data_IF_431612174458
#
_entry.id   IF_431612174458
#
_cell.length_a   1.000
_cell.length_b   1.000
_cell.length_c   1.000
_cell.angle_alpha   90.00
_cell.angle_beta   90.00
_cell.angle_gamma   90.00
#
_symmetry.space_group_name_H-M   'P 1'
#
loop_
_entity.id
_entity.type
_entity.pdbx_description
1 polymer ?
#
# COMPACT_ATOMS: atom_id res chain seq x y z
N UNK A 1 -55.90 -2.31 -83.86
CA UNK A 1 -54.61 -3.06 -83.55
C UNK A 1 -53.32 -2.26 -83.15
N UNK A 2 -52.70 -1.25 -84.19
CA UNK A 2 -52.20 -0.14 -83.63
C UNK A 2 -51.66 0.78 -81.67
N UNK A 3 -53.19 0.91 -81.49
CA UNK A 3 -53.26 1.46 -79.77
C UNK A 3 -53.01 0.26 -78.73
N UNK A 4 -52.91 -0.71 -79.01
CA UNK A 4 -52.55 -1.65 -78.02
C UNK A 4 -51.34 -2.27 -77.95
N UNK A 5 -50.60 -2.05 -79.15
CA UNK A 5 -49.55 -2.01 -79.18
C UNK A 5 -48.22 -1.09 -78.60
N UNK A 6 -48.50 0.33 -78.77
CA UNK A 6 -48.63 1.64 -78.15
C UNK A 6 -48.75 1.75 -76.63
N UNK A 7 -49.42 1.38 -76.01
CA UNK A 7 -49.82 0.89 -74.96
C UNK A 7 -49.10 -0.27 -73.98
N UNK A 8 -48.15 -0.99 -74.62
CA UNK A 8 -47.26 -1.98 -74.24
C UNK A 8 -45.91 -1.40 -74.27
N UNK A 9 -45.35 -0.40 -75.28
CA UNK A 9 -43.95 0.05 -75.46
C UNK A 9 -44.16 1.08 -74.29
N UNK A 10 -45.35 2.20 -74.09
CA UNK A 10 -45.73 2.81 -73.05
C UNK A 10 -45.30 2.49 -72.22
N UNK A 11 -45.56 1.45 -71.32
CA UNK A 11 -46.23 0.75 -69.95
C UNK A 11 -44.68 0.01 -70.21
N UNK A 12 -43.58 -0.80 -70.69
CA UNK A 12 -42.44 -1.63 -70.96
C UNK A 12 -41.24 -0.50 -70.75
N UNK A 13 -41.52 1.03 -71.12
CA UNK A 13 -40.65 2.45 -71.16
C UNK A 13 -40.29 2.62 -69.57
N UNK A 14 -41.91 2.33 -68.96
CA UNK A 14 -41.50 3.05 -67.71
C UNK A 14 -41.15 2.30 -66.44
N UNK A 15 -41.20 0.56 -67.09
CA UNK A 15 -40.68 -0.29 -66.32
C UNK A 15 -39.32 0.16 -66.57
N UNK A 16 -38.77 -0.19 -67.98
CA UNK A 16 -37.11 0.20 -67.71
C UNK A 16 -36.42 1.46 -67.04
N UNK A 17 -37.24 2.80 -66.54
CA UNK A 17 -36.68 3.77 -66.53
C UNK A 17 -36.92 3.83 -64.63
N UNK A 18 -38.08 2.83 -64.22
CA UNK A 18 -37.94 2.59 -62.44
C UNK A 18 -36.84 1.28 -62.19
N UNK A 19 -36.67 0.53 -63.19
CA UNK A 19 -35.20 -0.60 -62.85
C UNK A 19 -33.65 0.52 -63.09
N UNK A 20 -33.80 1.33 -63.92
CA UNK A 20 -32.54 2.29 -63.48
C UNK A 20 -32.35 3.52 -62.79
N UNK A 21 -33.38 3.71 -62.08
CA UNK A 21 -33.10 4.33 -60.48
C UNK A 21 -33.02 3.65 -59.49
N UNK A 22 -33.47 2.60 -59.67
CA UNK A 22 -32.90 1.48 -58.45
C UNK A 22 -31.21 1.32 -58.14
N UNK A 23 -30.63 1.73 -59.54
CA UNK A 23 -29.47 1.38 -59.80
C UNK A 23 -28.21 2.11 -59.68
N UNK A 24 -28.62 3.43 -59.09
CA UNK A 24 -28.37 4.49 -58.86
C UNK A 24 -28.47 4.61 -57.51
N UNK A 25 -28.54 3.95 -56.51
CA UNK A 25 -28.43 3.98 -55.24
C UNK A 25 -28.15 3.27 -54.03
N UNK A 26 -27.04 2.89 -54.36
CA UNK A 26 -25.82 2.54 -53.12
C UNK A 26 -24.29 3.08 -53.27
N UNK A 27 -24.56 4.06 -52.58
CA UNK A 27 -22.89 4.95 -52.20
C UNK A 27 -22.94 4.44 -51.06
N UNK A 28 -22.75 3.15 -50.45
CA UNK A 28 -22.24 2.88 -49.01
C UNK A 28 -20.74 3.75 -48.53
N UNK A 29 -21.27 5.05 -48.18
CA UNK A 29 -19.85 5.24 -47.62
C UNK A 29 -19.73 4.53 -46.64
N UNK A 30 -18.32 3.81 -46.70
CA UNK A 30 -17.86 3.35 -45.73
C UNK A 30 -17.59 4.27 -44.12
N UNK A 31 -17.81 5.12 -43.73
CA UNK A 31 -17.90 5.66 -43.06
C UNK A 31 -16.53 4.87 -41.85
N UNK A 32 -15.06 5.02 -42.09
CA UNK A 32 -14.32 4.62 -41.40
C UNK A 32 -15.07 3.98 -39.89
N UNK A 33 -15.01 2.87 -39.75
CA UNK A 33 -15.23 2.09 -38.49
C UNK A 33 -14.33 2.03 -38.15
N UNK A 34 -13.48 3.74 -37.00
CA UNK A 34 -12.07 3.93 -36.68
C UNK A 34 -12.42 3.04 -35.49
N UNK A 35 -11.85 1.83 -35.74
CA UNK A 35 -11.96 1.03 -34.64
C UNK A 35 -10.79 1.76 -32.98
N UNK A 36 -11.63 1.64 -32.34
CA UNK A 36 -11.01 2.07 -31.17
C UNK A 36 -10.29 1.08 -30.31
N UNK A 37 -8.82 1.34 -30.05
CA UNK A 37 -7.96 0.43 -29.71
C UNK A 37 -8.33 0.98 -28.21
N UNK A 38 -9.13 -0.59 -27.43
CA UNK A 38 -9.26 -0.51 -25.90
C UNK A 38 -7.97 -0.52 -25.19
N UNK A 39 -7.25 -1.36 -25.67
CA UNK A 39 -5.68 -1.46 -24.77
C UNK A 39 -4.84 -2.18 -25.56
N UNK A 40 -3.92 -2.00 -25.53
CA UNK A 40 -2.39 -2.70 -26.11
C UNK A 40 -1.74 -3.05 -25.17
N UNK A 41 -1.27 -3.89 -25.91
CA UNK A 41 0.48 -4.77 -25.66
C UNK A 41 1.26 -4.03 -25.41
N UNK A 42 2.13 -3.19 -24.55
CA UNK A 42 3.49 -2.13 -24.82
C UNK A 42 4.33 -3.23 -25.17
N UNK A 43 4.82 -4.07 -24.28
CA UNK A 43 5.88 -5.25 -24.08
C UNK A 43 5.17 -6.62 -23.32
N UNK A 44 6.18 -7.23 -23.94
CA UNK A 44 6.11 -8.81 -23.15
C UNK A 44 7.45 -9.18 -22.52
N UNK A 45 7.48 -9.43 -21.20
CA UNK A 45 8.61 -9.95 -20.50
C UNK A 45 8.64 -11.52 -19.66
N UNK A 46 9.29 -12.58 -20.20
CA UNK A 46 8.59 -14.09 -19.83
C UNK A 46 7.33 -14.22 -20.40
N UNK A 47 6.38 -14.37 -19.53
CA UNK A 47 5.34 -14.62 -18.69
C UNK A 47 4.78 -13.61 -18.55
N UNK A 48 4.97 -12.46 -18.43
CA UNK A 48 4.28 -11.23 -17.68
C UNK A 48 3.98 -10.40 -18.75
N UNK A 49 2.98 -9.98 -19.35
CA UNK A 49 2.69 -8.57 -19.93
C UNK A 49 2.32 -7.56 -20.16
N UNK A 50 2.69 -6.32 -20.25
CA UNK A 50 2.91 -5.02 -19.64
C UNK A 50 1.80 -4.70 -20.58
N UNK A 51 0.57 -3.87 -20.71
CA UNK A 51 -0.40 -2.92 -21.08
C UNK A 51 -0.24 -1.51 -20.99
N UNK A 52 -0.44 -1.01 -22.24
CA UNK A 52 -0.43 0.59 -22.74
C UNK A 52 -0.88 1.37 -21.36
N UNK A 53 -2.11 0.91 -20.91
CA UNK A 53 -3.00 0.97 -19.66
C UNK A 53 -2.78 1.27 -18.40
N UNK A 54 -1.62 0.26 -18.18
CA UNK A 54 -0.83 0.34 -16.91
C UNK A 54 0.33 1.35 -16.79
N UNK A 55 0.88 1.77 -18.08
CA UNK A 55 1.35 3.12 -18.09
C UNK A 55 1.12 4.34 -17.34
N UNK A 56 -0.11 4.18 -18.61
CA UNK A 56 -1.33 5.67 -17.97
C UNK A 56 -1.34 5.31 -16.51
N UNK A 57 -1.60 4.49 -15.96
CA UNK A 57 -2.24 4.18 -14.42
C UNK A 57 -1.01 4.46 -13.44
N UNK A 58 0.11 4.20 -13.78
CA UNK A 58 1.57 4.16 -12.97
C UNK A 58 1.60 5.95 -13.17
N UNK A 59 1.43 6.32 -13.90
CA UNK A 59 1.88 8.19 -14.65
C UNK A 59 1.10 8.81 -13.77
N UNK A 60 -0.46 8.78 -13.75
CA UNK A 60 -1.63 8.97 -12.97
C UNK A 60 -1.19 8.99 -11.08
N UNK A 61 -0.90 7.58 -11.24
CA UNK A 61 -0.45 7.61 -9.46
C UNK A 61 0.66 8.35 -9.11
N UNK A 62 1.83 8.36 -10.19
CA UNK A 62 2.48 8.85 -9.55
C UNK A 62 2.69 11.00 -9.75
N UNK A 63 1.86 11.11 -9.82
CA UNK A 63 0.94 12.63 -10.18
C UNK A 63 0.09 12.74 -8.99
N UNK A 64 -0.45 11.67 -8.83
CA UNK A 64 -1.18 11.88 -7.36
C UNK A 64 -0.51 11.87 -5.91
N UNK A 65 0.63 11.36 -6.39
CA UNK A 65 1.67 11.16 -4.90
C UNK A 65 2.40 12.65 -5.20
N UNK A 66 2.26 13.68 -5.96
CA UNK A 66 2.61 14.56 -6.11
C UNK A 66 4.50 14.82 -6.50
N UNK A 67 4.43 13.53 -7.21
CA UNK A 67 6.09 13.46 -7.73
C UNK A 67 5.65 14.30 -9.19
N UNK A 68 7.16 15.43 -9.20
CA UNK A 68 7.03 16.00 -10.60
C UNK A 68 7.54 14.98 -11.55
N UNK A 69 6.53 15.11 -12.56
CA UNK A 69 6.59 14.26 -13.45
C UNK A 69 7.48 15.03 -15.17
N UNK A 70 8.05 16.23 -15.09
CA UNK A 70 8.50 16.78 -16.00
C UNK A 70 9.24 16.03 -16.07
N UNK A 71 10.36 15.14 -15.95
CA UNK A 71 11.65 14.48 -16.60
C UNK A 71 10.87 12.97 -16.48
N UNK A 72 9.73 12.39 -16.63
CA UNK A 72 9.41 10.98 -16.82
C UNK A 72 8.26 10.83 -17.57
N UNK A 73 9.58 10.53 -19.06
CA UNK A 73 9.21 10.02 -20.03
C UNK A 73 8.12 8.89 -20.17
N UNK A 74 7.13 8.60 -21.01
CA UNK A 74 6.56 7.33 -21.10
C UNK A 74 7.68 5.78 -21.06
N UNK A 75 8.86 6.42 -21.88
CA UNK A 75 9.57 5.46 -22.39
C UNK A 75 10.33 4.96 -21.05
N UNK A 76 10.71 6.43 -20.06
CA UNK A 76 11.37 5.81 -19.02
C UNK A 76 10.88 4.43 -18.04
N UNK A 77 9.23 5.34 -17.46
CA UNK A 77 8.33 4.18 -17.02
C UNK A 77 7.61 2.84 -17.67
N UNK A 78 8.30 2.18 -19.06
CA UNK A 78 7.54 1.25 -19.50
C UNK A 78 9.04 0.65 -19.06
N UNK A 79 10.74 1.06 -19.01
CA UNK A 79 11.71 0.61 -18.75
C UNK A 79 11.80 0.17 -17.87
N UNK A 80 11.44 0.79 -16.64
CA UNK A 80 10.58 0.29 -15.43
C UNK A 80 10.16 -0.70 -14.91
N UNK A 81 8.97 -0.93 -15.52
CA UNK A 81 7.89 -1.70 -15.63
C UNK A 81 8.75 -3.16 -16.52
N UNK A 82 9.22 -3.03 -17.80
CA UNK A 82 9.90 -4.33 -17.72
C UNK A 82 10.94 -4.74 -16.75
N UNK A 83 11.65 -3.65 -16.19
CA UNK A 83 12.48 -4.14 -14.85
C UNK A 83 12.42 -4.86 -13.99
N UNK A 84 11.26 -4.66 -13.45
CA UNK A 84 10.69 -5.16 -12.45
C UNK A 84 9.62 -6.35 -12.81
N UNK A 85 9.36 -6.53 -14.15
CA UNK A 85 8.43 -8.05 -14.45
C UNK A 85 10.37 -8.94 -14.58
N UNK A 86 11.10 -8.40 -15.15
CA UNK A 86 12.58 -9.46 -15.53
C UNK A 86 12.61 -9.99 -14.33
N UNK A 87 12.57 -9.19 -13.26
CA UNK A 87 13.39 -9.32 -11.69
C UNK A 87 12.14 -10.37 -11.34
N UNK A 88 10.90 -10.55 -11.46
CA UNK A 88 10.01 -11.25 -10.98
C UNK A 88 10.04 -12.72 -12.14
N UNK A 89 10.20 -12.51 -13.36
CA UNK A 89 10.70 -13.78 -13.61
C UNK A 89 11.19 -14.93 -13.74
N UNK A 90 12.84 -14.18 -13.01
CA UNK A 90 14.16 -14.67 -12.74
C UNK A 90 13.42 -15.15 -11.30
N UNK A 91 12.92 -14.37 -10.45
CA UNK A 91 12.53 -14.85 -8.96
C UNK A 91 11.86 -16.24 -9.02
N UNK A 92 11.26 -16.66 -10.13
CA UNK A 92 10.22 -17.48 -10.56
C UNK A 92 10.92 -18.73 -11.45
N UNK A 93 11.88 -18.39 -12.25
CA UNK A 93 13.02 -19.40 -12.46
C UNK A 93 14.04 -19.85 -11.41
N UNK A 94 14.57 -19.02 -10.21
CA UNK A 94 15.35 -19.44 -9.37
C UNK A 94 14.84 -19.71 -8.28
N UNK A 95 13.70 -19.99 -7.78
CA UNK A 95 12.36 -20.79 -7.20
C UNK A 95 12.29 -19.90 -5.88
N UNK A 96 11.97 -18.29 -5.67
CA UNK A 96 12.08 -17.60 -4.76
C UNK A 96 10.50 -17.64 -4.21
N UNK A 97 10.92 -18.48 -2.69
CA UNK A 97 9.63 -18.59 -2.52
C UNK A 97 9.00 -17.29 -1.50
N UNK A 98 7.71 -16.36 -1.57
CA UNK A 98 7.07 -15.61 -1.08
C UNK A 98 6.21 -16.26 -0.27
N UNK A 99 5.92 -15.33 1.13
CA UNK A 99 4.99 -15.99 1.54
C UNK A 99 3.09 -15.20 1.82
N UNK A 100 2.53 -16.62 1.39
CA UNK A 100 1.72 -16.31 1.18
C UNK A 100 0.49 -15.72 1.85
N UNK A 101 0.76 -16.03 3.08
CA UNK A 101 0.35 -15.09 4.43
C UNK A 101 0.49 -13.49 4.58
N UNK A 102 1.69 -13.36 4.61
CA UNK A 102 2.24 -12.14 4.61
C UNK A 102 1.19 -10.78 3.38
N UNK A 103 1.25 -11.80 2.14
CA UNK A 103 0.68 -10.87 0.84
C UNK A 103 -0.82 -11.09 1.25
N UNK A 104 -1.78 -12.45 1.89
CA UNK A 104 -3.04 -12.10 2.00
C UNK A 104 -3.41 -10.67 2.92
N UNK A 105 -2.29 -10.80 4.39
CA UNK A 105 -2.91 -9.99 5.73
C UNK A 105 -2.06 -8.20 4.75
N UNK A 106 -1.47 -8.22 3.95
CA UNK A 106 -1.43 -6.99 3.17
C UNK A 106 -2.09 -6.41 1.97
N UNK A 107 -3.40 -8.02 1.21
CA UNK A 107 -4.27 -7.25 0.71
C UNK A 107 -4.98 -6.58 1.29
N UNK A 108 -5.46 -7.43 2.60
CA UNK A 108 -6.74 -7.25 3.73
C UNK A 108 -6.29 -5.66 4.42
N UNK A 109 -5.11 -5.37 4.38
CA UNK A 109 -5.05 -3.83 4.73
C UNK A 109 -5.22 -2.96 3.84
N UNK A 110 -4.47 -3.21 2.81
CA UNK A 110 -5.09 -2.19 1.15
C UNK A 110 -6.56 -2.47 1.39
N UNK A 111 -7.21 -3.23 1.11
CA UNK A 111 -8.71 -2.82 1.59
C UNK A 111 -9.71 -2.39 2.14
N UNK A 112 -8.88 -2.62 3.53
CA UNK A 112 -9.71 -1.68 5.37
C UNK A 112 -9.21 -0.20 4.66
N UNK A 113 -7.79 0.10 3.86
CA UNK A 113 -7.31 1.54 4.34
C UNK A 113 -8.21 2.15 2.79
N UNK A 114 -8.67 1.84 1.46
CA UNK A 114 -9.57 1.92 0.64
C UNK A 114 -11.18 2.27 1.13
N UNK A 115 -11.18 1.05 2.24
CA UNK A 115 -12.18 1.28 2.71
C UNK A 115 -12.55 2.25 3.88
N UNK A 116 -11.50 3.05 4.14
CA UNK A 116 -11.44 3.90 5.19
C UNK A 116 -11.20 5.12 4.68
N UNK A 117 -10.55 5.46 3.47
CA UNK A 117 -10.84 6.34 2.78
C UNK A 117 -12.05 6.68 1.67
N UNK A 118 -12.82 5.57 1.41
CA UNK A 118 -13.99 5.49 -0.04
C UNK A 118 -15.27 5.37 1.30
N UNK A 119 -14.49 5.20 2.04
CA UNK A 119 -16.18 4.85 3.23
C UNK A 119 -17.07 3.46 3.12
N UNK A 120 -17.12 3.02 2.29
CA UNK A 120 -17.81 1.64 1.95
C UNK A 120 -16.71 0.74 1.30
N UNK A 121 -17.10 -0.85 1.02
CA UNK A 121 -16.49 -1.19 0.10
C UNK A 121 -17.19 -1.55 -1.09
N UNK A 122 -18.11 -0.98 -1.54
CA UNK A 122 -19.08 -1.20 -2.56
C UNK A 122 -18.67 -0.05 -3.29
N UNK A 123 -18.48 1.07 -2.74
CA UNK A 123 -17.50 2.18 -3.80
C UNK A 123 -16.01 2.22 -3.89
N UNK A 124 -15.75 1.05 -3.54
CA UNK A 124 -14.52 0.63 -3.27
C UNK A 124 -14.28 -0.65 -4.60
N UNK A 125 -14.94 -0.96 -4.59
CA UNK A 125 -15.08 -1.69 -6.27
C UNK A 125 -16.31 -1.09 -7.28
N UNK A 126 -17.24 -0.27 -7.00
CA UNK A 126 -17.27 0.89 -8.07
C UNK A 126 -16.04 1.88 -8.56
N UNK A 127 -15.07 2.05 -7.54
CA UNK A 127 -13.81 3.12 -7.81
C UNK A 127 -12.81 2.74 -8.83
N UNK A 128 -12.70 1.24 -8.56
CA UNK A 128 -11.57 0.07 -9.16
C UNK A 128 -12.70 -0.45 -10.24
N UNK A 129 -13.55 -0.34 -10.89
CA UNK A 129 -14.61 -0.94 -11.86
C UNK A 129 -14.88 -2.54 -11.97
N UNK A 130 -14.63 -3.15 -10.68
CA UNK A 130 -14.91 -4.69 -9.84
C UNK A 130 -16.45 -4.64 -9.67
N UNK A 131 -16.85 -5.83 -9.82
CA UNK A 131 -17.98 -6.26 -9.66
C UNK A 131 -17.95 -7.26 -8.35
N UNK A 132 -16.91 -7.96 -8.18
CA UNK A 132 -16.97 -8.84 -7.23
C UNK A 132 -15.50 -8.85 -6.31
N UNK A 133 -15.50 -8.71 -4.95
CA UNK A 133 -15.01 -8.50 -3.96
C UNK A 133 -13.71 -9.46 -4.09
N UNK A 134 -14.03 -10.83 -4.17
CA UNK A 134 -13.29 -11.90 -4.26
C UNK A 134 -12.14 -11.97 -5.53
N UNK A 135 -12.26 -11.60 -6.28
CA UNK A 135 -12.02 -11.15 -7.74
C UNK A 135 -10.79 -10.41 -7.65
N UNK A 136 -11.23 -9.29 -7.26
CA UNK A 136 -10.66 -7.96 -6.67
C UNK A 136 -9.34 -8.38 -5.86
N UNK A 137 -9.68 -9.04 -4.56
CA UNK A 137 -9.08 -9.88 -3.96
C UNK A 137 -7.86 -10.33 -4.31
N UNK A 138 -8.39 -11.59 -5.23
CA UNK A 138 -7.43 -12.74 -6.12
C UNK A 138 -6.40 -11.77 -7.34
N UNK A 139 -6.79 -10.79 -7.69
CA UNK A 139 -6.22 -9.66 -8.93
C UNK A 139 -5.26 -8.60 -7.81
N UNK A 140 -5.72 -8.16 -6.56
CA UNK A 140 -4.43 -7.22 -5.34
C UNK A 140 -3.64 -8.72 -5.34
N UNK A 141 -3.88 -9.97 -4.80
CA UNK A 141 -2.92 -11.18 -4.21
C UNK A 141 -1.79 -10.79 -5.65
N UNK A 142 -2.01 -11.67 -6.83
CA UNK A 142 -1.48 -11.71 -7.31
C UNK A 142 -0.48 -10.31 -8.20
N UNK A 143 -0.87 -9.19 -8.36
CA UNK A 143 -0.33 -8.25 -8.18
C UNK A 143 0.79 -7.90 -7.04
N UNK A 144 0.46 -8.59 -5.83
CA UNK A 144 1.23 -7.96 -4.61
C UNK A 144 2.46 -8.92 -5.07
N UNK A 145 2.05 -10.25 -5.41
CA UNK A 145 3.06 -11.17 -5.13
C UNK A 145 4.28 -11.35 -6.38
N UNK A 146 3.86 -10.80 -7.44
CA UNK A 146 4.65 -10.53 -8.62
C UNK A 146 5.58 -9.03 -7.90
N UNK A 147 5.42 -7.83 -7.17
CA UNK A 147 5.60 -7.34 -6.75
C UNK A 147 7.28 -7.69 -5.62
N UNK A 148 6.75 -8.48 -4.78
CA UNK A 148 7.10 -8.77 -3.91
C UNK A 148 8.44 -10.13 -4.15
N UNK A 149 8.47 -10.55 -5.66
CA UNK A 149 9.08 -11.68 -6.22
C UNK A 149 10.01 -10.95 -6.70
N UNK A 150 9.54 -9.70 -7.43
CA UNK A 150 10.63 -8.36 -7.89
C UNK A 150 11.90 -8.34 -6.58
N UNK A 151 11.21 -7.81 -5.85
CA UNK A 151 11.93 -6.87 -4.78
C UNK A 151 12.44 -8.17 -3.84
N UNK A 152 12.74 -8.97 -3.96
CA UNK A 152 13.02 -10.20 -3.36
C UNK A 152 14.40 -10.46 -4.07
N UNK A 153 14.26 -10.59 -5.52
CA UNK A 153 15.54 -10.76 -6.84
C UNK A 153 16.25 -9.88 -6.68
N UNK A 154 15.84 -8.50 -6.43
CA UNK A 154 16.39 -7.26 -6.00
C UNK A 154 17.42 -7.38 -5.03
N UNK A 155 17.03 -8.01 -3.96
CA UNK A 155 17.62 -7.93 -2.59
C UNK A 155 18.66 -9.20 -2.54
N UNK A 156 18.10 -10.19 -3.49
CA UNK A 156 19.50 -10.97 -3.00
C UNK A 156 20.38 -10.73 -4.21
N UNK A 157 19.89 -9.85 -5.67
CA UNK A 157 21.20 -9.15 -6.33
C UNK A 157 22.22 -8.41 -5.53
N UNK A 158 21.83 -7.90 -4.60
CA UNK A 158 22.53 -6.81 -3.65
C UNK A 158 23.52 -7.08 -2.75
N UNK A 159 22.74 -8.72 -2.00
CA UNK A 159 23.49 -9.27 -1.18
C UNK A 159 24.73 -9.49 -1.39
N UNK A 160 24.79 -10.30 -2.75
CA UNK A 160 26.36 -10.74 -3.17
C UNK A 160 27.63 -9.70 -3.41
N UNK A 161 26.73 -8.47 -3.53
CA UNK A 161 27.59 -7.46 -3.45
C UNK A 161 28.98 -7.16 -2.27
N UNK A 162 29.87 -7.59 -1.56
CA UNK A 162 30.67 -7.51 -0.95
C UNK A 162 31.57 -6.01 -0.91
N UNK A 163 31.79 -5.36 0.09
CA UNK A 163 32.39 -4.07 0.33
C UNK A 163 33.91 -4.36 0.80
N UNK A 164 34.63 -3.71 0.48
CA UNK A 164 36.01 -3.96 1.06
C UNK A 164 36.09 -2.75 1.64
N UNK A 165 37.22 -2.64 2.87
CA UNK A 165 37.69 -1.62 3.54
C UNK A 165 37.98 -0.62 2.72
N UNK A 166 38.74 -0.71 1.69
CA UNK A 166 39.17 -0.01 1.00
C UNK A 166 38.56 1.22 0.07
N UNK A 167 37.28 0.58 -0.52
CA UNK A 167 36.66 1.16 -0.95
C UNK A 167 35.79 1.72 0.03
N UNK A 168 35.49 1.45 1.27
CA UNK A 168 34.95 2.46 2.26
C UNK A 168 35.74 3.83 2.52
N UNK A 169 37.16 3.56 2.67
CA UNK A 169 38.12 4.39 2.85
C UNK A 169 38.26 5.41 1.48
N UNK A 170 37.91 5.09 0.42
CA UNK A 170 38.14 5.67 -0.78
C UNK A 170 36.60 6.41 -0.80
N UNK A 171 35.60 6.38 -0.27
CA UNK A 171 34.23 6.93 -0.11
C UNK A 171 34.36 7.99 0.73
N UNK A 172 34.77 7.53 1.96
CA UNK A 172 34.65 8.88 3.38
C UNK A 172 35.76 9.96 2.36
N UNK A 173 37.16 9.36 2.13
CA UNK A 173 38.01 10.09 1.74
C UNK A 173 37.54 11.66 0.52
N UNK A 174 36.79 10.97 -0.58
CA UNK A 174 36.10 11.35 -1.73
C UNK A 174 34.67 12.74 -1.18
N UNK A 175 34.81 12.71 0.33
CA UNK A 175 33.55 13.42 0.91
C UNK A 175 34.10 14.52 1.12
N UNK A 176 33.79 16.15 0.75
CA UNK A 176 34.13 17.29 1.32
C UNK A 176 34.36 17.87 2.89
N UNK A 177 35.22 17.98 3.18
CA UNK A 177 35.32 18.28 4.72
C UNK A 177 34.07 19.17 5.62
N UNK A 178 33.56 19.80 4.43
CA UNK A 178 32.33 20.68 4.68
C UNK A 178 30.66 20.16 5.04
N UNK A 179 30.84 18.80 4.42
CA UNK A 179 29.68 17.79 4.37
C UNK A 179 30.00 17.07 5.42
N UNK A 180 30.80 16.41 6.07
CA UNK A 180 31.13 15.56 6.77
C UNK A 180 30.19 15.94 8.51
N UNK A 181 29.39 15.10 9.37
CA UNK A 181 29.04 15.36 10.09
C UNK A 181 29.40 15.22 11.32
N UNK A 182 29.27 16.69 12.04
CA UNK A 182 30.03 17.21 12.98
C UNK A 182 29.53 16.53 13.88
N UNK A 183 30.29 15.04 14.63
CA UNK A 183 29.76 14.76 16.06
C UNK A 183 30.37 15.69 16.83
N UNK A 184 28.95 15.95 18.45
CA UNK A 184 29.53 16.66 19.05
C UNK A 184 30.82 16.04 20.14
N UNK A 185 30.97 17.04 21.42
CA UNK A 185 31.77 16.39 22.19
C UNK A 185 30.80 15.39 23.03
N UNK A 186 31.83 13.63 22.70
CA UNK A 186 31.60 12.96 23.59
C UNK A 186 31.30 13.41 25.07
N UNK A 187 30.75 12.99 25.81
CA UNK A 187 30.68 13.69 27.25
C UNK A 187 30.57 12.59 27.89
N UNK A 188 31.10 11.87 28.97
CA UNK A 188 31.60 11.27 29.47
C UNK A 188 30.88 11.50 31.07
N UNK A 189 29.72 11.05 31.47
CA UNK A 189 29.21 11.31 32.28
C UNK A 189 29.17 10.20 34.07
N UNK A 190 29.54 10.43 35.17
CA UNK A 190 29.88 9.84 35.74
C UNK A 190 28.75 10.37 37.22
N UNK A 191 27.91 9.42 37.82
CA UNK A 191 27.09 9.78 38.95
C UNK A 191 27.34 8.91 40.17
N UNK A 192 27.89 9.73 41.34
CA UNK A 192 27.67 9.39 42.22
C UNK A 192 26.68 9.70 42.97
N UNK A 193 25.89 8.55 43.59
CA UNK A 193 24.56 8.29 44.32
C UNK A 193 24.92 8.77 46.05
N UNK A 194 24.62 9.57 46.67
CA UNK A 194 24.60 9.50 48.10
C UNK A 194 23.31 9.07 48.41
N UNK A 195 22.54 7.97 49.39
CA UNK A 195 21.24 7.87 49.16
C UNK A 195 21.46 8.36 50.87
N UNK A 196 20.38 9.43 51.29
CA UNK A 196 20.12 9.75 52.67
C UNK A 196 20.14 8.82 53.36
N UNK A 197 20.57 8.81 54.48
CA UNK A 197 20.19 7.82 55.87
C UNK A 197 18.65 8.44 56.40
N UNK A 198 18.18 7.84 56.78
CA UNK A 198 16.74 8.49 57.33
C UNK A 198 16.49 8.81 58.60
N UNK A 199 16.26 9.95 59.20
CA UNK A 199 16.21 10.91 61.03
C UNK A 199 15.20 9.85 61.31
N UNK A 200 15.75 9.03 62.35
CA UNK A 200 15.10 8.50 63.83
C UNK A 200 13.60 9.43 63.93
N UNK A 201 13.83 10.81 63.76
CA UNK A 201 12.43 12.09 63.93
C UNK A 201 11.62 11.17 62.44
N UNK A 202 11.66 10.66 61.64
CA UNK A 202 10.99 10.90 60.44
C UNK A 202 10.49 8.85 60.50
N UNK A 203 11.48 8.07 60.94
CA UNK A 203 11.02 6.86 61.67
C UNK A 203 9.74 7.16 62.24
N UNK A 204 10.30 7.68 63.48
CA UNK A 204 8.89 7.64 64.49
C UNK A 204 7.55 8.40 63.98
N UNK A 205 7.83 9.33 63.39
CA UNK A 205 6.40 10.04 62.20
C UNK A 205 5.77 8.95 61.56
N UNK A 206 6.23 7.88 61.03
CA UNK A 206 5.80 6.85 60.00
C UNK A 206 5.34 6.37 60.92
N UNK A 207 5.96 5.08 61.92
CA UNK A 207 5.63 4.39 63.37
C UNK A 207 4.12 4.76 63.75
N UNK A 208 3.88 5.96 64.30
CA UNK A 208 3.08 6.77 65.12
C UNK A 208 1.93 7.06 63.85
N UNK A 209 2.23 7.05 62.25
CA UNK A 209 0.93 7.10 61.51
C UNK A 209 0.47 5.21 61.49
N UNK A 210 1.54 4.56 61.40
CA UNK A 210 1.32 3.14 60.82
C UNK A 210 -0.21 2.81 62.07
N UNK A 211 0.50 3.01 63.56
CA UNK A 211 -0.12 2.95 64.78
C UNK A 211 -1.46 3.22 64.47
N UNK A 212 -1.43 4.89 64.33
CA UNK A 212 -3.00 5.28 64.16
C UNK A 212 -3.78 4.76 63.20
N UNK A 213 -3.15 4.59 61.99
CA UNK A 213 -3.91 3.15 60.89
C UNK A 213 -4.46 1.47 61.55
N UNK A 214 -3.30 1.41 62.45
CA UNK A 214 -3.64 0.14 62.65
C UNK A 214 -4.91 -0.01 64.28
N UNK A 215 -4.58 1.62 64.99
CA UNK A 215 -5.56 1.46 65.89
C UNK A 215 -7.11 1.77 65.36
N UNK A 216 -7.53 2.45 64.21
CA UNK A 216 -8.30 2.34 63.17
C UNK A 216 -9.55 1.68 62.84
N UNK A 217 -8.06 0.27 62.40
CA UNK A 217 -9.05 -1.08 61.54
C UNK A 217 -9.34 -1.61 62.72
N UNK A 218 -8.51 -1.88 63.82
CA UNK A 218 -8.60 -2.84 65.22
C UNK A 218 -9.60 -2.50 65.72
N UNK A 219 -9.47 -1.68 66.34
CA UNK A 219 -10.33 -1.04 67.65
C UNK A 219 -11.32 -0.20 66.71
N UNK A 220 -11.57 0.72 65.99
CA UNK A 220 -13.07 1.59 65.71
C UNK A 220 -13.59 0.69 64.28
N UNK A 221 -13.27 -0.55 63.63
CA UNK A 221 -13.84 -1.35 62.34
C UNK A 221 -13.75 -0.73 61.61
N UNK A 222 -12.71 0.32 60.96
CA UNK A 222 -12.60 0.75 59.66
C UNK A 222 -12.43 -0.50 58.84
N UNK A 223 -12.76 -0.75 58.10
CA UNK A 223 -12.46 -1.38 56.59
C UNK A 223 -10.74 -1.17 55.85
N UNK A 224 -9.80 -2.06 56.10
CA UNK A 224 -8.32 -1.86 55.46
C UNK A 224 -8.57 -1.19 54.21
N UNK A 225 -8.97 -1.76 53.04
CA UNK A 225 -8.87 -1.08 51.81
C UNK A 225 -9.52 0.07 51.67
N UNK A 226 -10.58 0.78 52.73
CA UNK A 226 -10.75 2.42 52.56
C UNK A 226 -9.56 3.01 53.30
N UNK A 227 -8.68 2.91 54.11
CA UNK A 227 -7.56 3.29 54.94
C UNK A 227 -6.72 3.30 53.94
N UNK A 228 -6.17 2.01 53.23
CA UNK A 228 -5.25 1.93 52.01
C UNK A 228 -5.10 2.74 51.33
N UNK A 229 -6.21 3.30 50.66
CA UNK A 229 -6.65 4.06 49.32
C UNK A 229 -5.85 5.75 49.24
N UNK A 230 -6.33 5.95 50.54
CA UNK A 230 -5.69 7.46 51.26
C UNK A 230 -4.35 7.45 51.52
N UNK A 231 -3.88 6.51 52.24
CA UNK A 231 -2.63 6.22 52.44
C UNK A 231 -1.55 6.27 51.66
N UNK A 232 -1.72 4.95 50.55
CA UNK A 232 -1.08 5.26 49.54
C UNK A 232 -1.68 5.29 48.15
N UNK A 233 -1.35 6.10 47.98
CA UNK A 233 -1.50 7.24 46.41
C UNK A 233 -0.81 6.91 45.37
N UNK A 234 -0.40 5.53 45.48
CA UNK A 234 0.49 4.92 44.17
C UNK A 234 -0.42 4.19 43.17
N UNK A 235 -0.45 4.77 42.22
CA UNK A 235 -1.88 4.51 41.10
C UNK A 235 -1.72 3.02 40.57
N UNK A 236 -0.64 1.96 40.68
CA UNK A 236 -0.64 0.71 40.09
C UNK A 236 -1.65 -0.51 41.26
N UNK A 237 -1.73 0.27 42.51
CA UNK A 237 -1.90 -0.74 43.59
C UNK A 237 -4.00 -0.70 43.73
N UNK A 238 -4.41 0.42 42.75
CA UNK A 238 -5.84 0.41 42.94
C UNK A 238 -6.73 -0.36 42.54
N UNK A 239 -6.12 -1.05 41.28
CA UNK A 239 -7.12 -2.09 40.70
C UNK A 239 -7.40 -3.16 40.86
N UNK A 240 -6.44 -3.79 42.50
CA UNK A 240 -6.78 -5.06 43.19
C UNK A 240 -7.60 -5.12 44.34
N UNK A 241 -8.20 -3.93 44.75
CA UNK A 241 -9.18 -3.57 46.28
C UNK A 241 -7.89 -4.23 47.61
N UNK A 242 -6.82 -4.07 47.02
CA UNK A 242 -5.92 -4.34 48.42
C UNK A 242 -5.98 -6.03 48.67
N UNK A 243 -6.41 -6.58 47.90
CA UNK A 243 -6.31 -8.09 47.84
C UNK A 243 -4.74 -8.97 46.99
N UNK A 244 -4.13 -9.26 47.70
CA UNK A 244 -2.57 -10.37 47.63
C UNK A 244 -3.90 -11.42 47.10
N UNK A 245 -3.81 -12.28 46.33
CA UNK A 245 -4.26 -13.55 45.72
C UNK A 245 -2.88 -13.86 45.92
N UNK A 246 -2.35 -14.83 47.19
CA UNK A 246 -1.51 -15.70 47.31
C UNK A 246 -2.29 -16.87 46.61
N UNK A 247 -1.04 -17.21 45.23
CA UNK A 247 -1.89 -18.81 44.80
C UNK A 247 -0.12 -19.12 45.62
#
# INVERSE_FOLDING_TARGET
MNKILSFYKQTCLLFFTLFVICLHGQSVSNSDLKKIKIDGVAAVVGDFVILDSDIDKTLIDLQSQGVSTENLDRCNLLGKLMEDKLYAHHAEQDSLEVDNQQIQSYVDQSIEYFTSQLGSIEKVLEYYKRKDEQAFRQELFEINKVNQLAQLMQSTIIDEIEITPEEVKSFFDNIPRYDLPIFGTELEISQIVVKPEVSDDDKKKIVDRLESIRNDVVVNGSSFCHKGNFVFSRPWYKTNGWKTNTR
#
